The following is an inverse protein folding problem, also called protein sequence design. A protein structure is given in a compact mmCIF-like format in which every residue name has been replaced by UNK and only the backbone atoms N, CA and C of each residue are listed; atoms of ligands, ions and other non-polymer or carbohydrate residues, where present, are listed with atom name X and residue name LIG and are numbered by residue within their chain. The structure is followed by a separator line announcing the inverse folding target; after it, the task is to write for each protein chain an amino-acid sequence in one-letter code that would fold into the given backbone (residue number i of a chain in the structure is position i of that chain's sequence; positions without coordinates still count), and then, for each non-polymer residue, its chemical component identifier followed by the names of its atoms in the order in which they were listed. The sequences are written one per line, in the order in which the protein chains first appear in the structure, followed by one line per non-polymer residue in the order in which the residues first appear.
data_IF_363825665584
#
_entry.id   IF_363825665584
#
_cell.length_a   1.000
_cell.length_b   1.000
_cell.length_c   1.000
_cell.angle_alpha   90.00
_cell.angle_beta   90.00
_cell.angle_gamma   90.00
#
_symmetry.space_group_name_H-M   'P 1'
#
loop_
_entity.id
_entity.type
_entity.pdbx_description
1 polymer ?
#
# COMPACT_ATOMS: atom_id res chain seq x y z
N UNK A 1 0.67 -16.07 11.46
CA UNK A 1 -0.78 -15.75 11.41
C UNK A 1 -1.43 -15.20 9.42
N UNK A 2 -0.43 -14.51 8.75
CA UNK A 2 -0.38 -13.93 7.66
C UNK A 2 -0.61 -15.22 6.68
N UNK A 3 0.52 -16.24 6.78
CA UNK A 3 -0.15 -17.52 6.02
C UNK A 3 -1.00 -18.29 6.05
N UNK A 4 -2.08 -18.21 7.04
CA UNK A 4 -3.01 -18.48 7.40
C UNK A 4 -4.06 -18.02 6.44
N UNK A 5 -4.10 -16.79 6.18
CA UNK A 5 -4.85 -15.71 5.89
C UNK A 5 -5.08 -15.80 4.38
N UNK A 6 -3.62 -15.61 3.69
CA UNK A 6 -3.33 -15.26 2.05
C UNK A 6 -2.43 -16.34 1.52
N UNK A 7 -3.55 -16.66 0.47
CA UNK A 7 -2.21 -17.60 -0.90
C UNK A 7 -1.48 -16.95 -1.53
N UNK A 8 0.00 -17.62 -1.69
CA UNK A 8 1.36 -17.23 -2.72
C UNK A 8 2.04 -16.14 -1.20
N UNK A 9 1.66 -16.24 -0.09
CA UNK A 9 2.43 -15.01 0.83
C UNK A 9 3.86 -15.63 1.21
N UNK A 10 3.82 -17.16 1.01
CA UNK A 10 4.95 -17.90 0.94
C UNK A 10 6.02 -17.33 -0.03
N UNK A 11 5.53 -17.22 -1.31
CA UNK A 11 6.75 -16.83 -2.28
C UNK A 11 6.62 -15.08 -1.96
N UNK A 12 6.04 -14.58 -1.39
CA UNK A 12 6.49 -12.92 -1.17
C UNK A 12 7.48 -13.40 -0.21
N UNK A 13 7.02 -14.18 1.14
CA UNK A 13 8.36 -14.63 1.88
C UNK A 13 9.86 -14.71 1.14
N UNK A 14 9.95 -15.84 0.25
CA UNK A 14 11.14 -16.20 -0.09
C UNK A 14 11.57 -15.22 -1.15
N UNK A 15 10.53 -14.31 -1.34
CA UNK A 15 11.17 -13.05 -2.61
C UNK A 15 12.13 -11.81 -2.00
N UNK A 16 11.31 -11.31 -0.34
CA UNK A 16 12.32 -11.23 0.71
C UNK A 16 13.31 -11.23 1.24
N UNK A 17 13.76 -12.53 1.33
CA UNK A 17 14.61 -13.48 1.47
C UNK A 17 16.13 -13.85 0.18
N UNK A 18 15.55 -13.53 -1.04
CA UNK A 18 16.01 -13.92 -1.88
C UNK A 18 16.77 -12.55 -2.82
N UNK A 19 17.66 -12.80 -3.82
CA UNK A 19 18.34 -11.91 -4.55
C UNK A 19 18.10 -11.37 -5.81
N UNK A 20 16.72 -11.57 -6.34
CA UNK A 20 15.93 -11.81 -7.25
C UNK A 20 15.12 -10.45 -8.26
N UNK A 21 14.84 -10.12 -8.51
CA UNK A 21 13.72 -9.41 -8.85
C UNK A 21 12.35 -10.75 -9.18
N UNK A 22 11.48 -9.77 -7.90
CA UNK A 22 9.83 -10.56 -8.00
C UNK A 22 9.41 -9.63 -7.73
N UNK A 23 8.33 -9.35 -8.48
CA UNK A 23 6.36 -8.74 -8.40
C UNK A 23 5.74 -9.03 -7.83
N UNK A 24 5.08 -8.56 -6.95
CA UNK A 24 3.53 -8.89 -6.39
C UNK A 24 2.12 -7.81 -6.83
N UNK A 25 1.35 -8.43 -6.77
CA UNK A 25 -0.12 -7.36 -6.53
C UNK A 25 -0.62 -8.45 -5.58
N UNK A 26 -0.82 -7.04 -4.49
CA UNK A 26 -1.99 -7.81 -2.89
C UNK A 26 -2.79 -7.34 -2.68
N UNK A 27 -3.92 -7.93 -2.63
CA UNK A 27 -5.24 -7.49 -2.32
C UNK A 27 -5.36 -7.63 -0.60
N UNK A 28 -5.35 -6.59 0.35
CA UNK A 28 -5.53 -6.72 1.82
C UNK A 28 -6.78 -7.37 2.08
N UNK A 29 -7.04 -7.42 3.53
CA UNK A 29 -8.24 -7.95 3.64
C UNK A 29 -8.93 -6.54 4.18
N UNK A 30 -10.31 -6.42 3.83
CA UNK A 30 -10.85 -5.49 4.12
C UNK A 30 -10.51 -5.08 5.41
N UNK A 31 -11.00 -3.41 6.15
CA UNK A 31 -10.43 -2.64 7.45
C UNK A 31 -8.90 -1.98 7.42
N UNK A 32 -9.19 -0.69 8.25
CA UNK A 32 -8.29 -0.07 8.22
C UNK A 32 -6.57 -0.85 8.57
N UNK A 33 -6.79 -1.51 9.53
CA UNK A 33 -5.71 -2.59 10.36
C UNK A 33 -4.76 -3.05 9.48
N UNK A 34 -5.73 -4.15 8.47
CA UNK A 34 -4.97 -5.29 7.89
C UNK A 34 -4.33 -4.58 6.97
N UNK A 35 -3.88 -4.02 5.83
CA UNK A 35 -2.73 -3.53 5.20
C UNK A 35 -1.51 -2.86 5.57
N UNK A 36 -1.83 -2.36 7.04
CA UNK A 36 -0.72 -1.68 7.99
C UNK A 36 -0.25 -3.35 8.71
N UNK A 37 -0.57 -4.44 8.57
CA UNK A 37 -0.35 -5.16 9.46
C UNK A 37 0.53 -6.14 7.99
N UNK A 38 -0.23 -6.05 7.51
CA UNK A 38 1.12 -6.77 5.74
C UNK A 38 2.59 -6.22 5.33
N UNK A 39 1.91 -4.83 5.37
CA UNK A 39 3.03 -3.59 5.23
C UNK A 39 4.02 -3.92 6.31
N UNK A 40 3.70 -3.92 7.74
CA UNK A 40 4.50 -3.85 9.03
C UNK A 40 5.32 -5.73 8.64
N UNK A 41 4.91 -6.39 8.76
CA UNK A 41 5.14 -7.63 8.29
C UNK A 41 6.81 -7.55 6.94
N UNK A 42 5.85 -6.91 6.04
CA UNK A 42 7.14 -6.83 4.69
C UNK A 42 8.06 -6.11 5.20
N UNK A 43 7.40 -4.81 6.04
CA UNK A 43 9.23 -3.85 6.21
C UNK A 43 10.11 -4.90 7.16
N UNK A 44 9.71 -5.81 8.41
CA UNK A 44 10.55 -6.29 9.23
C UNK A 44 11.41 -7.67 8.25
N UNK A 45 10.34 -8.34 7.91
CA UNK A 45 11.12 -9.20 7.02
C UNK A 45 12.07 -8.46 6.10
N UNK A 46 11.80 -7.48 5.55
CA UNK A 46 13.08 -6.82 4.61
C UNK A 46 14.04 -6.53 5.79
N UNK A 47 13.46 -5.82 6.52
CA UNK A 47 14.99 -5.13 7.68
C UNK A 47 15.89 -5.85 7.67
N UNK A 48 15.37 -7.61 8.55
CA UNK A 48 15.99 -8.60 8.81
C UNK A 48 16.37 -9.36 8.26
N UNK A 49 16.27 -9.19 6.88
CA UNK A 49 17.67 -9.31 5.77
C UNK A 49 18.57 -8.57 5.29
N UNK A 50 18.49 -7.18 6.16
CA UNK A 50 19.30 -6.39 6.08
C UNK A 50 19.38 -5.34 4.66
N UNK A 51 17.50 -5.72 4.25
CA UNK A 51 17.22 -4.77 3.06
C UNK A 51 16.53 -3.69 3.25
N UNK A 52 16.83 -2.58 2.58
CA UNK A 52 15.86 -1.40 2.58
C UNK A 52 14.57 -1.75 2.37
N UNK A 53 13.69 -0.74 3.07
CA UNK A 53 12.12 -0.60 2.51
C UNK A 53 11.67 1.18 1.72
N UNK A 54 11.24 1.03 0.56
CA UNK A 54 10.57 1.89 0.19
C UNK A 54 8.99 2.17 -0.17
N UNK A 55 8.45 2.64 0.82
CA UNK A 55 7.19 2.72 0.48
C UNK A 55 6.20 3.93 0.50
N UNK A 56 5.73 4.54 -0.31
CA UNK A 56 4.82 5.29 -0.97
C UNK A 56 3.14 5.02 -1.15
N UNK A 57 2.87 5.83 -0.11
CA UNK A 57 1.36 6.12 0.51
C UNK A 57 0.83 7.15 0.09
N UNK A 58 -0.78 7.13 -0.21
CA UNK A 58 -1.47 8.35 -1.28
C UNK A 58 -1.42 9.90 -0.28
N UNK A 59 -1.65 9.48 0.93
CA UNK A 59 -2.24 10.67 1.51
C UNK A 59 -0.92 10.41 3.54
N UNK A 60 -1.24 11.66 3.41
CA UNK A 60 -0.66 11.64 5.09
C UNK A 60 -1.34 11.07 6.21
N UNK A 61 -2.17 11.16 5.82
CA UNK A 61 -3.15 10.00 7.09
C UNK A 61 -2.67 8.63 6.93
N UNK A 62 -2.40 8.35 6.07
CA UNK A 62 -1.71 6.64 5.52
C UNK A 62 -0.08 6.66 6.33
N UNK A 63 0.39 7.74 6.05
CA UNK A 63 1.67 7.87 6.70
C UNK A 63 1.78 7.79 8.13
N UNK A 64 0.76 8.64 8.72
CA UNK A 64 0.78 9.26 10.20
C UNK A 64 -0.20 7.25 10.59
N UNK A 65 -0.34 6.45 9.78
CA UNK A 65 -1.00 5.52 10.35
C UNK A 65 0.02 4.58 10.17
N UNK A 66 0.66 4.74 9.36
CA UNK A 66 1.83 3.35 9.34
C UNK A 66 2.91 3.59 10.14
N UNK A 67 3.02 4.89 10.24
CA UNK A 67 4.35 5.24 11.40
C UNK A 67 3.86 4.86 12.30
N UNK A 68 2.78 5.24 12.96
CA UNK A 68 2.57 4.46 14.54
C UNK A 68 2.59 2.96 14.61
N UNK A 69 2.03 2.09 13.47
CA UNK A 69 2.27 0.65 13.09
C UNK A 69 3.56 0.61 13.44
N UNK A 70 4.47 0.93 12.54
CA UNK A 70 6.00 0.57 12.33
C UNK A 70 6.68 0.65 13.85
N UNK A 71 6.24 2.20 14.98
CA UNK A 71 6.38 2.28 16.14
C UNK A 71 6.24 1.33 17.33
N UNK A 72 4.49 0.84 16.70
CA UNK A 72 4.01 -0.46 17.61
C UNK A 72 4.79 -1.58 17.69
N UNK A 73 5.36 -2.10 16.60
CA UNK A 73 6.35 -3.37 16.45
C UNK A 73 7.88 -2.71 17.05
N UNK A 74 8.54 -1.58 17.20
CA UNK A 74 9.63 -1.05 18.04
C UNK A 74 10.39 -0.52 17.11
N UNK A 75 9.85 0.03 15.73
CA UNK A 75 10.82 0.62 15.05
C UNK A 75 11.26 2.10 15.56
N UNK A 76 12.24 2.82 15.84
CA UNK A 76 11.94 4.26 15.59
C UNK A 76 11.67 4.91 14.93
N UNK A 77 11.46 5.94 14.74
CA UNK A 77 11.02 7.32 13.38
C UNK A 77 12.36 8.52 13.70
N UNK A 78 13.08 8.53 12.33
CA UNK A 78 13.85 9.17 12.12
C UNK A 78 13.90 10.66 12.61
N UNK A 79 14.40 11.49 13.92
CA UNK A 79 14.53 12.71 14.31
C UNK A 79 15.64 13.62 13.88
N UNK A 80 15.36 14.35 12.79
CA UNK A 80 16.69 15.45 12.08
C UNK A 80 16.98 16.49 13.44
N UNK A 81 16.56 16.64 14.21
CA UNK A 81 16.63 17.63 15.69
C UNK A 81 17.79 17.07 16.86
N UNK A 82 17.81 15.37 16.71
CA UNK A 82 18.66 14.78 17.76
C UNK A 82 19.81 13.81 17.56
N UNK A 83 20.52 14.54 16.64
CA UNK A 83 22.18 14.38 16.18
C UNK A 83 23.15 15.13 17.34
N UNK A 84 23.32 13.59 18.14
CA UNK A 84 24.39 14.13 19.10
C UNK A 84 25.79 13.57 18.25
N UNK A 85 26.35 14.44 17.87
CA UNK A 85 27.86 13.37 17.35
C UNK A 85 28.08 12.98 16.08
N UNK A 86 26.74 13.37 14.89
CA UNK A 86 26.82 13.11 13.72
C UNK A 86 26.67 11.90 13.28
N UNK A 87 26.02 10.87 14.34
CA UNK A 87 25.09 9.94 14.07
C UNK A 87 23.54 9.87 13.88
N UNK A 88 23.12 9.86 12.43
CA UNK A 88 21.19 9.58 12.67
C UNK A 88 21.08 8.73 13.17
N UNK A 89 20.03 8.88 14.07
CA UNK A 89 19.23 7.69 14.77
C UNK A 89 18.16 7.97 14.32
N UNK A 90 17.45 6.13 13.92
CA UNK A 90 15.83 6.00 13.67
C UNK A 90 16.26 4.40 12.76
N UNK A 91 15.18 4.35 12.75
CA UNK A 91 15.05 2.66 11.94
C UNK A 91 13.94 2.81 10.37
N UNK A 92 13.22 4.01 10.69
CA UNK A 92 12.36 4.70 9.34
C UNK A 92 12.61 6.04 9.34
N UNK A 93 12.31 6.68 7.77
CA UNK A 93 12.57 8.22 8.19
C UNK A 93 10.95 8.56 7.26
N UNK A 94 10.52 9.56 7.51
CA UNK A 94 9.20 10.42 6.64
C UNK A 94 9.80 11.04 5.57
N UNK A 95 9.31 10.85 4.25
CA UNK A 95 9.76 12.05 3.31
C UNK A 95 8.36 12.66 2.45
N UNK A 96 8.06 13.86 2.42
CA UNK A 96 7.03 14.51 2.05
C UNK A 96 7.23 15.89 1.22
N UNK A 97 6.86 16.13 0.26
CA UNK A 97 7.26 17.62 -0.21
C UNK A 97 7.07 19.01 0.85
N UNK A 98 6.38 18.61 1.94
CA UNK A 98 6.01 19.51 2.58
C UNK A 98 7.13 19.67 4.19
N UNK A 99 8.27 19.01 4.06
CA UNK A 99 8.68 19.26 4.96
C UNK A 99 9.99 20.44 5.10
N UNK A 100 10.11 21.14 5.95
CA UNK A 100 11.24 21.83 5.69
C UNK A 100 12.75 21.23 5.11
N UNK A 101 13.26 22.33 4.03
CA UNK A 101 14.44 21.84 3.40
C UNK A 101 15.74 21.10 4.31
N UNK A 102 15.86 21.92 5.28
CA UNK A 102 16.89 21.44 6.27
C UNK A 102 16.77 19.76 6.97
N UNK A 103 15.09 19.90 7.18
CA UNK A 103 15.19 18.33 7.35
C UNK A 103 14.99 17.44 6.84
N UNK A 104 14.28 17.88 5.53
CA UNK A 104 14.72 16.99 4.40
C UNK A 104 15.98 16.05 3.84
N UNK A 105 16.45 17.51 3.93
CA UNK A 105 17.81 16.96 3.68
C UNK A 105 18.78 16.26 4.32
N UNK A 106 18.80 16.09 5.99
CA UNK A 106 19.26 15.71 6.75
C UNK A 106 18.75 14.43 6.49
N UNK A 107 16.90 13.83 6.51
CA UNK A 107 16.39 12.81 6.18
C UNK A 107 17.55 12.27 4.43
N UNK A 108 17.44 12.38 3.74
CA UNK A 108 18.10 12.38 2.64
C UNK A 108 19.28 11.59 2.89
N UNK A 109 20.60 12.31 3.43
CA UNK A 109 21.49 12.04 4.15
C UNK A 109 21.73 10.78 4.73
N UNK A 110 21.17 10.75 5.63
CA UNK A 110 20.76 9.37 6.85
C UNK A 110 20.41 8.56 5.79
N UNK A 111 19.32 8.49 5.30
CA UNK A 111 19.01 7.49 3.99
C UNK A 111 19.98 7.19 3.15
N UNK A 112 20.93 8.10 2.80
CA UNK A 112 21.60 7.78 1.30
C UNK A 112 23.06 7.01 2.20
N UNK A 113 23.25 7.65 3.44
CA UNK A 113 24.33 6.65 4.21
C UNK A 113 24.13 5.45 4.92
N UNK A 114 22.76 4.80 4.62
CA UNK A 114 22.44 3.42 4.80
C UNK A 114 21.70 3.57 6.43
N UNK A 115 22.01 4.62 7.36
CA UNK A 115 21.90 4.50 8.49
C UNK A 115 20.44 4.52 9.13
N UNK A 116 19.48 5.17 7.92
CA UNK A 116 18.14 4.72 8.03
C UNK A 116 17.72 3.95 6.60
N UNK A 117 16.90 2.72 6.90
CA UNK A 117 16.85 1.94 5.83
C UNK A 117 15.45 1.88 5.70
N UNK A 118 14.38 2.56 6.39
CA UNK A 118 13.06 2.04 5.95
C UNK A 118 13.07 4.04 5.54
N UNK A 119 12.29 3.93 4.77
CA UNK A 119 11.21 5.62 4.19
C UNK A 119 10.09 5.14 4.13
N UNK A 120 8.89 5.83 4.10
CA UNK A 120 7.81 5.76 4.24
C UNK A 120 7.44 7.30 3.61
N UNK A 121 6.54 7.95 2.41
CA UNK A 121 6.21 8.97 2.23
C UNK A 121 5.30 8.98 1.25
N UNK A 122 4.74 10.56 0.41
CA UNK A 122 4.30 10.41 -0.41
C UNK A 122 4.66 10.20 -1.43
N UNK A 123 4.25 10.45 -3.02
CA UNK A 123 5.55 10.71 -3.91
C UNK A 123 6.46 10.79 -4.08
N UNK A 124 6.87 11.79 -3.56
CA UNK A 124 8.25 12.26 -3.27
C UNK A 124 9.06 11.20 -2.99
N UNK A 125 8.80 10.15 -2.00
CA UNK A 125 9.62 8.94 -1.53
C UNK A 125 10.07 7.84 -2.61
N UNK A 126 9.39 8.12 -3.58
CA UNK A 126 9.86 7.26 -4.96
C UNK A 126 11.22 7.39 -5.00
N UNK A 127 11.89 8.09 -4.85
CA UNK A 127 13.11 8.74 -5.32
C UNK A 127 13.82 8.68 -3.90
N UNK A 128 13.79 8.12 -2.84
CA UNK A 128 14.56 7.70 -1.55
C UNK A 128 15.75 6.97 -1.97
N UNK A 129 17.18 7.49 -1.34
CA UNK A 129 18.43 6.95 -2.20
C UNK A 129 18.75 6.13 -1.30
N UNK A 130 17.78 4.90 -1.07
CA UNK A 130 18.43 3.60 -0.96
C UNK A 130 19.01 2.75 -2.13
N UNK A 131 19.87 1.90 -1.75
CA UNK A 131 20.71 1.37 -2.36
C UNK A 131 20.40 -0.13 -2.51
N UNK A 132 20.87 -1.15 -3.36
CA UNK A 132 20.83 -2.28 -3.46
C UNK A 132 19.25 -2.62 -3.37
N UNK A 133 19.26 -4.16 -3.14
CA UNK A 133 18.45 -5.19 -3.01
C UNK A 133 17.07 -4.90 -2.35
N UNK A 134 15.93 -3.80 -2.44
CA UNK A 134 15.22 -3.24 -1.66
C UNK A 134 13.19 -3.68 -1.72
N UNK A 135 12.87 -3.80 -1.08
CA UNK A 135 11.40 -3.61 -0.78
C UNK A 135 11.01 -2.40 -1.48
N UNK A 136 10.65 -2.24 -2.29
CA UNK A 136 9.90 -1.27 -2.88
C UNK A 136 8.15 -1.29 -2.70
N UNK A 137 7.36 -0.75 -2.22
CA UNK A 137 5.90 -0.66 -2.01
C UNK A 137 5.28 0.73 -2.55
N UNK A 138 3.90 0.25 -3.12
CA UNK A 138 2.89 1.28 -3.36
C UNK A 138 1.70 0.41 -2.87
N UNK A 139 0.74 1.89 -2.15
CA UNK A 139 -0.19 1.83 -1.82
C UNK A 139 -1.39 2.33 -2.72
N UNK A 140 -2.61 1.69 -2.79
CA UNK A 140 -3.26 2.19 -3.79
C UNK A 140 -3.53 2.89 -4.96
N UNK A 141 -2.10 2.20 -5.77
CA UNK A 141 -1.52 2.37 -7.22
C UNK A 141 -2.63 3.17 -8.20
N UNK A 142 -4.06 2.96 -8.15
CA UNK A 142 -5.02 3.64 -8.39
C UNK A 142 -5.24 5.34 -8.35
N UNK A 143 -4.51 5.51 -7.36
CA UNK A 143 -4.25 7.73 -6.46
C UNK A 143 -2.92 7.72 -7.61
N UNK A 144 -2.30 6.51 -8.11
CA UNK A 144 -1.11 7.23 -9.04
C UNK A 144 -1.46 6.97 -10.69
N UNK A 145 -2.01 6.89 -11.10
CA UNK A 145 -2.05 6.77 -12.28
C UNK A 145 -1.93 8.02 -13.63
N UNK A 146 -2.15 8.77 -12.84
CA UNK A 146 -1.77 10.08 -13.60
C UNK A 146 0.16 10.56 -13.15
N UNK A 147 0.54 10.67 -14.50
CA UNK A 147 2.04 10.61 -14.51
C UNK A 147 2.32 12.50 -13.30
N UNK A 148 3.65 12.26 -12.97
CA UNK A 148 3.47 13.55 -12.28
C UNK A 148 3.23 14.77 -13.23
N UNK A 149 2.90 16.27 -12.66
CA UNK A 149 2.56 17.25 -13.30
C UNK A 149 3.47 17.74 -13.48
N UNK A 150 5.09 17.56 -13.06
CA UNK A 150 6.58 18.65 -13.33
C UNK A 150 7.19 17.08 -13.74
N UNK A 151 8.24 17.74 -15.04
CA UNK A 151 9.40 16.43 -15.79
C UNK A 151 9.83 16.31 -14.31
N UNK A 152 10.26 14.95 -14.97
CA UNK A 152 10.07 14.19 -16.21
C UNK A 152 8.84 13.41 -15.87
N UNK A 153 7.84 13.82 -15.52
CA UNK A 153 6.21 13.04 -15.70
C UNK A 153 6.17 12.01 -15.40
N UNK A 154 7.05 11.70 -14.46
CA UNK A 154 7.24 10.45 -13.71
C UNK A 154 5.85 9.45 -13.36
N UNK A 155 5.52 8.38 -13.55
CA UNK A 155 4.50 7.81 -12.86
C UNK A 155 5.33 6.81 -11.47
N UNK A 156 5.03 7.35 -10.43
CA UNK A 156 5.45 6.41 -9.39
C UNK A 156 5.70 5.24 -9.08
N UNK A 157 4.10 4.29 -9.75
CA UNK A 157 4.35 2.73 -9.37
C UNK A 157 5.62 2.63 -11.00
N UNK A 158 5.17 2.80 -11.89
CA UNK A 158 6.56 2.69 -12.98
C UNK A 158 7.85 2.86 -12.25
N UNK A 159 8.16 3.77 -11.50
CA UNK A 159 9.44 4.30 -11.23
C UNK A 159 10.20 3.10 -9.91
N UNK A 160 8.90 2.77 -9.35
CA UNK A 160 9.36 1.73 -7.75
C UNK A 160 9.79 0.29 -8.68
N UNK A 161 8.56 0.32 -9.28
CA UNK A 161 9.03 -1.15 -10.16
C UNK A 161 10.16 -1.05 -11.11
N UNK A 162 10.74 -0.31 -11.52
CA UNK A 162 12.02 -0.62 -12.29
C UNK A 162 12.88 -0.32 -11.85
N UNK A 163 13.14 0.63 -10.35
CA UNK A 163 14.13 0.46 -9.50
C UNK A 163 14.11 -0.60 -8.94
N UNK A 164 13.16 -1.30 -8.38
CA UNK A 164 12.66 -3.15 -8.02
C UNK A 164 13.83 -3.74 -9.24
N UNK A 165 13.67 -3.56 -10.43
CA UNK A 165 13.76 -4.09 -11.82
C UNK A 165 15.47 -4.24 -11.26
N UNK A 166 15.77 -2.97 -11.17
CA UNK A 166 17.24 -2.75 -11.90
C UNK A 166 18.40 -3.37 -10.49
N UNK A 167 17.46 -2.96 -9.38
CA UNK A 167 18.08 -3.57 -8.18
C UNK A 167 17.46 -5.26 -7.52
N UNK A 168 17.71 -5.87 -8.72
CA UNK A 168 17.40 -7.32 -7.92
C UNK A 168 16.31 -7.61 -7.02
N UNK A 169 15.66 -5.69 -6.72
CA UNK A 169 14.59 -6.58 -5.41
C UNK A 169 13.33 -6.74 -5.58
N UNK A 170 12.43 -6.18 -4.77
CA UNK A 170 10.82 -6.69 -4.39
C UNK A 170 9.79 -5.44 -4.76
N UNK A 171 9.00 -5.79 -5.69
CA UNK A 171 7.88 -5.07 -5.50
C UNK A 171 6.87 -5.18 -5.55
N UNK A 172 5.72 -4.39 -4.52
CA UNK A 172 4.33 -5.34 -4.04
C UNK A 172 3.69 -3.46 -4.44
N UNK A 173 2.71 -3.70 -5.33
CA UNK A 173 1.22 -2.70 -5.36
C UNK A 173 0.17 -3.42 -4.47
N UNK A 174 -0.17 -2.74 -3.65
CA UNK A 174 -0.91 -3.02 -2.73
C UNK A 174 -2.39 -2.05 -2.51
N UNK A 175 -3.34 -2.74 -2.95
CA UNK A 175 -5.11 -2.11 -2.89
C UNK A 175 -6.15 -2.92 -2.78
N UNK A 176 -6.43 -2.32 -2.03
CA UNK A 176 -8.02 -3.00 -1.70
C UNK A 176 -9.02 -2.82 -3.44
N UNK A 177 -8.54 -2.80 -4.45
CA UNK A 177 -8.68 -2.04 -5.64
C UNK A 177 -7.99 -2.18 -6.33
N UNK A 178 -7.38 -2.91 -7.06
CA UNK A 178 -6.47 -2.92 -8.33
C UNK A 178 -6.62 -2.27 -9.21
N UNK A 179 -5.77 -1.17 -10.06
CA UNK A 179 -5.64 -0.52 -11.02
C UNK A 179 -5.52 -1.77 -11.99
N UNK A 180 -6.05 -0.93 -13.34
CA UNK A 180 -5.91 -1.62 -14.32
C UNK A 180 -4.90 -2.39 -14.93
N UNK A 181 -3.58 -1.76 -14.68
CA UNK A 181 -2.50 -2.29 -14.80
C UNK A 181 -1.92 -3.33 -14.10
N UNK A 182 -2.24 -3.58 -12.44
CA UNK A 182 -2.02 -4.44 -12.12
C UNK A 182 -2.79 -5.26 -12.07
N UNK A 183 -3.93 -5.27 -12.59
CA UNK A 183 -4.98 -6.36 -12.87
C UNK A 183 -4.22 -7.05 -13.89
N UNK A 184 -4.22 -6.27 -15.06
CA UNK A 184 -2.79 -6.43 -16.25
C UNK A 184 -2.02 -7.46 -15.73
N UNK A 185 -1.19 -7.08 -14.96
CA UNK A 185 0.53 -7.87 -15.13
C UNK A 185 -0.08 -9.43 -13.97
N UNK A 186 -1.68 -9.22 -13.35
CA UNK A 186 -1.80 -10.77 -12.97
C UNK A 186 -2.05 -11.58 -13.57
N UNK A 187 -2.32 -11.27 -14.86
CA UNK A 187 -2.72 -12.00 -16.38
C UNK A 187 -1.38 -12.91 -17.32
N UNK A 188 -1.00 -14.01 -16.80
CA UNK A 188 0.02 -14.44 -17.53
C UNK A 188 -0.13 -15.06 -18.80
N UNK A 189 -1.68 -14.91 -18.65
CA UNK A 189 -1.82 -15.13 -20.85
C UNK A 189 -1.61 -13.57 -21.39
N UNK A 190 -1.70 -12.56 -20.75
CA UNK A 190 -1.80 -11.02 -21.24
C UNK A 190 -0.39 -10.82 -21.08
N UNK A 191 0.83 -10.73 -20.09
CA UNK A 191 1.89 -10.79 -20.42
C UNK A 191 2.64 -11.90 -21.30
N UNK A 192 2.64 -13.16 -21.16
CA UNK A 192 3.03 -14.20 -22.18
C UNK A 192 2.67 -13.16 -24.05
N UNK A 193 1.65 -12.73 -24.14
CA UNK A 193 2.24 -12.03 -25.24
C UNK A 193 2.18 -10.73 -25.87
N UNK A 194 2.30 -9.67 -24.53
CA UNK A 194 2.83 -8.72 -24.92
C UNK A 194 4.64 -8.44 -24.93
N UNK A 195 5.04 -9.15 -23.66
CA UNK A 195 6.44 -8.94 -22.68
C UNK A 195 6.34 -7.74 -22.11
N UNK A 196 5.72 -6.18 -22.23
CA UNK A 196 5.94 -5.41 -21.88
C UNK A 196 5.78 -4.95 -20.78
N UNK A 197 5.23 -5.29 -19.75
CA UNK A 197 5.37 -5.12 -18.38
C UNK A 197 5.94 -6.42 -17.30
N UNK A 198 5.89 -7.30 -17.77
CA UNK A 198 6.29 -8.46 -17.08
C UNK A 198 5.21 -8.97 -15.84
N UNK A 199 5.12 -10.21 -15.42
CA UNK A 199 4.32 -10.58 -14.59
C UNK A 199 4.31 -10.04 -13.44
N UNK A 200 3.04 -9.99 -12.26
CA UNK A 200 3.07 -9.96 -11.30
C UNK A 200 2.84 -10.67 -10.35
N UNK A 201 3.03 -11.52 -9.46
CA UNK A 201 2.67 -12.75 -8.68
C UNK A 201 1.04 -11.95 -7.57
N UNK A 202 -0.12 -12.93 -7.91
CA UNK A 202 -1.24 -11.94 -7.20
C UNK A 202 -1.37 -12.83 -5.77
N UNK A 203 -1.57 -12.12 -5.18
CA UNK A 203 -1.53 -12.70 -3.38
C UNK A 203 -3.07 -11.90 -2.92
N UNK A 204 -3.80 -13.06 -2.90
CA UNK A 204 -5.10 -12.69 -2.27
C UNK A 204 -5.55 -13.48 -1.01
N UNK A 205 -6.37 -13.05 -0.19
CA UNK A 205 -6.60 -13.49 1.11
C UNK A 205 -7.78 -14.99 0.96
N UNK A 206 -7.63 -15.83 1.79
CA UNK A 206 -8.25 -16.74 1.52
C UNK A 206 -10.00 -16.16 1.21
N UNK A 207 -11.12 -16.92 -0.04
CA UNK A 207 -12.76 -16.33 0.13
C UNK A 207 -12.80 -16.64 1.53
N UNK A 208 -12.52 -18.14 2.68
CA UNK A 208 -13.29 -17.71 3.61
C UNK A 208 -13.01 -16.76 4.87
N UNK A 209 -12.08 -16.52 4.85
CA UNK A 209 -11.40 -15.18 5.26
C UNK A 209 -11.64 -13.40 4.90
N UNK A 210 -11.68 -13.59 3.72
CA UNK A 210 -12.64 -12.22 3.11
C UNK A 210 -13.68 -12.29 3.66
N UNK A 211 -14.72 -13.63 3.74
CA UNK A 211 -15.92 -13.39 4.09
C UNK A 211 -16.54 -13.19 5.60
N UNK A 212 -15.49 -14.08 6.41
CA UNK A 212 -15.31 -13.33 7.38
C UNK A 212 -15.12 -12.09 7.72
N UNK A 213 -14.04 -11.14 7.21
CA UNK A 213 -13.44 -9.97 7.29
C UNK A 213 -14.32 -8.98 7.06
N UNK A 214 -15.14 -9.22 5.73
CA UNK A 214 -16.05 -8.36 5.51
C UNK A 214 -17.54 -7.84 5.72
N UNK A 215 -18.06 -7.02 5.69
CA UNK A 215 -19.05 -6.55 6.29
C UNK A 215 -20.27 -7.27 5.26
N UNK A 216 -21.23 -7.33 6.13
CA UNK A 216 -22.46 -8.36 5.41
C UNK A 216 -23.23 -7.24 4.21
N UNK A 217 -22.89 -7.38 3.20
CA UNK A 217 -23.36 -6.66 2.30
C UNK A 217 -25.00 -6.98 1.36
N UNK A 218 -25.79 -6.65 1.46
CA UNK A 218 -27.20 -6.80 0.79
C UNK A 218 -27.33 -6.25 -0.75
N UNK A 219 -26.93 -6.93 -1.56
CA UNK A 219 -27.27 -6.64 -3.04
C UNK A 219 -28.89 -6.90 -3.30
N UNK A 220 -29.79 -6.21 -4.06
CA UNK A 220 -30.92 -5.71 -4.20
C UNK A 220 -30.56 -6.48 -5.54
N UNK A 221 -31.28 -7.55 -6.31
CA UNK A 221 -31.60 -7.47 -8.05
C UNK A 221 -32.90 -6.67 -8.80
N UNK A 222 -32.77 -6.89 -9.86
CA UNK A 222 -33.73 -5.99 -10.25
C UNK A 222 -35.56 -6.47 -9.67
N UNK A 223 -35.48 -7.40 -9.93
CA UNK A 223 -36.85 -8.24 -9.23
C UNK A 223 -37.28 -7.87 -7.97
N UNK A 224 -35.79 -8.26 -7.01
CA UNK A 224 -36.15 -7.58 -5.83
C UNK A 224 -36.84 -6.13 -5.19
N UNK A 225 -35.64 -4.64 -6.33
CA UNK A 225 -35.91 -3.80 -6.95
C UNK A 225 -37.27 -3.40 -7.32
N UNK A 226 -38.08 -4.49 -8.24
CA UNK A 226 -38.98 -4.33 -8.25
C UNK A 226 -40.08 -4.63 -7.60
N UNK A 227 -40.06 -5.69 -6.64
CA UNK A 227 -41.10 -5.81 -5.93
C UNK A 227 -40.73 -4.45 -4.34
N UNK A 228 -39.91 -4.01 -4.23
CA UNK A 228 -40.15 -2.99 -3.26
C UNK A 228 -41.01 -2.05 -3.35
N UNK A 229 -41.38 -2.04 -4.83
CA UNK A 229 -42.79 -0.68 -5.10
C UNK A 229 -42.25 0.57 -4.65
N UNK A 230 -40.88 0.96 -4.03
CA UNK A 230 -40.76 2.32 -3.83
C UNK A 230 -40.36 2.93 -4.92
N UNK A 231 -41.68 4.20 -5.06
CA UNK A 231 -42.01 5.17 -5.97
C UNK A 231 -40.98 6.23 -6.13
N UNK A 232 -40.01 6.44 -5.06
CA UNK A 232 -38.81 7.17 -4.79
C UNK A 232 -37.55 6.71 -5.27
N UNK A 233 -37.10 5.37 -5.74
CA UNK A 233 -35.88 4.79 -6.27
C UNK A 233 -35.21 5.28 -7.11
N UNK A 234 -35.97 6.44 -7.72
CA UNK A 234 -35.18 7.22 -8.80
C UNK A 234 -34.85 8.50 -7.85
N UNK A 235 -34.99 8.79 -6.51
CA UNK A 235 -34.73 9.74 -5.90
C UNK A 235 -33.09 9.40 -5.70
N UNK A 236 -32.33 10.95 -5.29
CA UNK A 236 -31.12 11.00 -4.79
C UNK A 236 -30.69 9.64 -3.62
N UNK A 237 -31.69 10.07 -3.01
CA UNK A 237 -31.65 8.91 -1.28
C UNK A 237 -33.19 8.07 -1.44
N UNK A 238 -33.10 7.15 -1.80
CA UNK A 238 -34.58 6.50 -1.95
C UNK A 238 -35.21 6.16 -0.16
N UNK A 239 -36.51 6.32 -0.54
CA UNK A 239 -37.78 6.32 0.95
C UNK A 239 -37.02 5.16 1.83
N UNK A 240 -37.08 4.04 1.36
CA UNK A 240 -36.63 2.54 1.77
C UNK A 240 -34.65 2.97 2.21
N UNK A 241 -33.85 3.86 1.31
CA UNK A 241 -32.79 3.82 2.36
C UNK A 241 -32.83 5.00 3.69
N UNK A 242 -33.64 6.04 3.57
CA UNK A 242 -33.92 6.76 4.67
C UNK A 242 -34.43 5.95 5.61
N UNK A 243 -35.36 5.49 6.10
CA UNK A 243 -35.61 4.45 6.60
C UNK A 243 -34.72 3.79 7.82
N UNK A 244 -33.94 2.45 6.46
CA UNK A 244 -32.73 2.01 7.04
C UNK A 244 -31.66 2.91 7.96
N UNK A 245 -31.22 4.26 7.12
CA UNK A 245 -30.58 5.13 7.64
C UNK A 245 -31.13 6.08 9.25
N UNK A 246 -32.31 5.81 9.25
CA UNK A 246 -32.79 6.26 10.72
C UNK A 246 -33.08 5.03 11.43
N UNK A 247 -33.35 4.30 11.42
CA UNK A 247 -33.38 3.00 11.90
C UNK A 247 -31.58 2.78 12.73
N UNK A 248 -30.79 3.34 11.84
CA UNK A 248 -28.91 2.84 11.84
C UNK A 248 -28.43 3.70 13.21
N UNK A 249 -29.07 5.54 12.15
CA UNK A 249 -28.82 5.95 13.62
C UNK A 249 -28.95 6.44 14.85
N UNK A 250 -30.21 5.13 15.31
CA UNK A 250 -30.22 5.07 16.70
C UNK A 250 -29.27 4.06 17.49
N UNK A 251 -28.28 3.65 16.63
CA UNK A 251 -27.70 2.28 16.97
C UNK A 251 -26.31 3.41 17.19
N UNK A 252 -26.02 4.30 16.64
CA UNK A 252 -24.42 4.83 16.08
C UNK A 252 -24.26 5.53 14.96
N UNK A 253 -23.31 6.59 14.02
CA UNK A 253 -22.80 7.20 13.46
C UNK A 253 -23.19 6.65 12.26
N UNK A 254 -23.74 6.71 11.12
CA UNK A 254 -23.89 6.34 9.85
C UNK A 254 -23.10 7.15 8.48
N UNK A 255 -22.52 6.63 7.75
CA UNK A 255 -21.95 7.06 6.20
C UNK A 255 -22.67 6.79 5.29
N UNK A 256 -22.99 7.92 4.52
CA UNK A 256 -23.55 7.85 3.52
C UNK A 256 -22.43 8.58 1.84
#
# INVERSE_FOLDING_TARGET
RLQRQYGNIDLLRTALEGQRFQAFVLDPLPGSHHWRQCVAWMVAAALLQGKPAVLVLPTMREIEDMAETLQSIGLRCFAPTQSSNGAYGGDFAILNAQMAPAERYRAYLAISGGQVRCVIGTRAAMYAPVDGNALFLILDDVCYQDADGMMPYANARGVLRLRAKAHNGVFVAMANARSVQSQWETDAAHVGATQVSGFSTPIHAFPAVTKEASPWIRWLNRDELARLADSTIGARVPHTAVRVLSKALESGPVLL
#
